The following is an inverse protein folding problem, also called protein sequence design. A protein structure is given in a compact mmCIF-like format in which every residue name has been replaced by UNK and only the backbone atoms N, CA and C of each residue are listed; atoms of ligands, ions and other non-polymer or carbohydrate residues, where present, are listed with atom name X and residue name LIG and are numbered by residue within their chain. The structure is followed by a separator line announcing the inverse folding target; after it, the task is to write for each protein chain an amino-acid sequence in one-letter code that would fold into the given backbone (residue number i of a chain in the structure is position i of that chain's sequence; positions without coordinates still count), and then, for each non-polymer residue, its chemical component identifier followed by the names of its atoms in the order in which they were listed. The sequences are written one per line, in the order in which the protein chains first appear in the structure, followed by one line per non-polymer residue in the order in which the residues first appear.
data_IF_947295267870
#
_entry.id   IF_947295267870
#
_cell.length_a   1.000
_cell.length_b   1.000
_cell.length_c   1.000
_cell.angle_alpha   90.00
_cell.angle_beta   90.00
_cell.angle_gamma   90.00
#
_symmetry.space_group_name_H-M   'P 1'
#
loop_
_entity.id
_entity.type
_entity.pdbx_description
1 polymer ?
#
# COMPACT_ATOMS: atom_id res chain seq x y z
N UNK A 1 36.64 12.80 -4.47
CA UNK A 1 35.04 12.31 -4.75
C UNK A 1 35.07 10.92 -4.70
N UNK A 2 36.82 10.48 -4.06
CA UNK A 2 36.69 8.92 -3.72
C UNK A 2 36.20 8.57 -2.93
N UNK A 3 36.32 9.60 -1.65
CA UNK A 3 35.85 9.10 0.21
C UNK A 3 34.68 8.38 0.11
N UNK A 4 33.77 8.96 -0.01
CA UNK A 4 32.27 8.47 -0.44
C UNK A 4 31.82 6.97 -0.53
N UNK A 5 32.51 6.43 -2.13
CA UNK A 5 32.08 5.43 -2.77
C UNK A 5 32.75 4.43 -1.54
N UNK A 6 33.82 4.44 -0.59
CA UNK A 6 33.98 3.32 -0.27
C UNK A 6 33.53 3.04 1.03
N UNK A 7 32.20 4.33 1.64
CA UNK A 7 31.30 3.56 2.47
C UNK A 7 30.54 2.62 1.66
N UNK A 8 29.84 2.76 0.97
CA UNK A 8 29.47 1.40 0.13
C UNK A 8 30.18 0.16 -0.68
N UNK A 9 31.33 0.37 -0.67
CA UNK A 9 32.76 -0.65 -1.03
C UNK A 9 32.28 -1.91 -0.43
N UNK A 10 31.11 -1.92 1.00
CA UNK A 10 30.89 -3.47 1.48
C UNK A 10 29.62 -3.83 1.01
N UNK A 11 29.66 -5.26 0.09
CA UNK A 11 29.30 -5.68 -0.34
C UNK A 11 28.58 -6.26 0.88
N UNK A 12 26.79 -6.39 0.78
CA UNK A 12 26.12 -6.74 1.77
C UNK A 12 25.71 -8.55 1.47
N UNK A 13 26.27 -9.74 2.28
CA UNK A 13 25.99 -10.43 1.95
C UNK A 13 24.45 -11.18 1.81
N UNK A 14 24.62 -12.00 1.04
CA UNK A 14 23.53 -12.63 0.65
C UNK A 14 22.45 -13.10 2.01
N UNK A 15 20.99 -12.71 1.76
CA UNK A 15 20.26 -13.23 2.83
C UNK A 15 20.35 -14.91 2.84
N UNK A 16 20.45 -15.82 3.86
CA UNK A 16 21.11 -17.20 3.80
C UNK A 16 19.37 -17.89 3.80
N UNK A 17 19.38 -19.16 3.28
CA UNK A 17 17.89 -19.50 2.81
C UNK A 17 17.43 -19.34 4.51
N UNK A 18 16.32 -19.69 4.25
CA UNK A 18 15.27 -20.04 5.40
C UNK A 18 15.81 -20.95 6.20
N UNK A 19 15.77 -21.80 6.12
CA UNK A 19 16.36 -23.21 6.63
C UNK A 19 18.05 -23.21 7.81
N UNK A 20 18.61 -22.32 6.98
CA UNK A 20 19.69 -21.58 7.97
C UNK A 20 19.64 -20.93 8.72
N UNK A 21 18.30 -20.33 9.01
CA UNK A 21 18.21 -19.13 10.24
C UNK A 21 18.25 -19.65 11.16
N UNK A 22 18.72 -19.09 12.25
CA UNK A 22 18.64 -19.60 13.88
C UNK A 22 17.53 -19.68 14.44
N UNK A 23 17.42 -20.56 15.19
CA UNK A 23 15.89 -20.46 15.99
C UNK A 23 15.79 -18.97 16.68
N UNK A 24 14.57 -18.53 16.81
CA UNK A 24 14.11 -17.29 16.96
C UNK A 24 14.04 -16.60 18.48
N UNK A 25 14.69 -16.82 19.05
CA UNK A 25 14.73 -16.18 20.56
C UNK A 25 14.63 -14.84 21.29
N UNK A 26 13.76 -14.31 20.60
CA UNK A 26 13.17 -12.67 20.85
C UNK A 26 12.07 -13.25 21.17
N UNK A 27 11.65 -11.88 22.43
CA UNK A 27 10.25 -11.38 22.99
C UNK A 27 9.31 -10.93 21.90
N UNK A 28 7.95 -11.73 21.94
CA UNK A 28 7.27 -11.54 20.90
C UNK A 28 6.28 -9.98 21.32
N UNK A 29 7.15 -9.40 20.45
CA UNK A 29 6.67 -7.58 20.52
C UNK A 29 4.96 -7.55 19.98
N UNK A 30 3.93 -8.08 20.76
CA UNK A 30 2.74 -7.59 20.58
C UNK A 30 2.29 -6.65 21.02
N UNK A 31 1.83 -5.24 20.23
CA UNK A 31 1.31 -4.31 20.29
C UNK A 31 -0.15 -4.83 21.62
N UNK A 32 0.20 -4.01 22.12
CA UNK A 32 -1.04 -3.90 23.20
C UNK A 32 -2.15 -3.09 22.80
N UNK A 33 -3.05 -4.08 22.73
CA UNK A 33 -4.06 -4.08 22.16
C UNK A 33 -5.00 -2.97 22.65
N UNK A 34 -5.04 -2.53 23.75
CA UNK A 34 -5.48 -1.44 24.86
C UNK A 34 -4.83 -0.10 24.45
N UNK A 35 -3.54 0.06 24.11
CA UNK A 35 -3.03 0.97 23.01
C UNK A 35 -3.08 0.65 21.25
N UNK A 36 -3.73 0.08 21.14
CA UNK A 36 -3.68 0.35 19.64
C UNK A 36 -4.76 2.06 19.33
N UNK A 37 -4.43 2.45 18.22
CA UNK A 37 -5.42 3.99 18.18
C UNK A 37 -6.79 2.92 17.68
N UNK A 38 -7.59 3.49 18.36
CA UNK A 38 -8.86 3.36 18.24
C UNK A 38 -9.29 3.88 16.45
N UNK A 39 -10.10 2.92 15.53
CA UNK A 39 -9.92 2.65 14.39
C UNK A 39 -11.25 4.29 14.20
N UNK A 40 -10.32 5.36 14.25
CA UNK A 40 -11.53 6.60 14.17
C UNK A 40 -11.02 6.89 12.61
N UNK A 41 -11.15 5.67 11.89
CA UNK A 41 -11.37 5.63 10.55
C UNK A 41 -10.01 6.28 9.59
N UNK A 42 -9.83 6.58 8.63
CA UNK A 42 -8.92 7.72 8.01
C UNK A 42 -9.34 9.05 8.21
N UNK A 43 -8.66 9.69 8.77
CA UNK A 43 -8.73 11.44 8.83
C UNK A 43 -9.25 11.59 7.60
N UNK A 44 -10.12 12.67 7.94
CA UNK A 44 -10.94 13.00 6.38
C UNK A 44 -9.54 13.92 6.04
N UNK A 45 -8.92 13.88 4.78
CA UNK A 45 -8.08 14.27 4.15
C UNK A 45 -8.33 16.24 3.56
N UNK A 46 -7.52 16.46 4.80
CA UNK A 46 -7.58 18.82 4.50
C UNK A 46 -6.86 18.93 3.04
N UNK A 47 -6.22 18.08 2.53
CA UNK A 47 -4.94 18.75 1.26
C UNK A 47 -6.17 19.35 0.52
N UNK A 48 -5.86 20.29 -0.13
CA UNK A 48 -5.96 21.11 -0.99
C UNK A 48 -5.49 20.62 -2.47
N UNK A 49 -6.51 20.50 -3.17
CA UNK A 49 -5.34 19.90 -4.87
C UNK A 49 -5.17 20.86 -5.56
N UNK A 50 -3.85 20.71 -5.80
CA UNK A 50 -2.98 21.71 -6.80
C UNK A 50 -2.69 21.08 -7.82
N UNK A 51 -2.29 21.66 -9.36
CA UNK A 51 -2.09 21.70 -10.65
C UNK A 51 -1.33 20.09 -10.84
N UNK A 52 -0.34 20.26 -10.06
CA UNK A 52 0.31 19.16 -10.02
C UNK A 52 -0.81 17.57 -9.53
N UNK A 53 -1.88 17.88 -8.72
CA UNK A 53 -2.73 16.64 -8.64
C UNK A 53 -3.41 16.60 -9.88
N UNK A 54 -3.59 17.50 -10.66
CA UNK A 54 -4.53 17.38 -11.85
C UNK A 54 -3.93 15.77 -12.77
N UNK A 55 -4.31 14.85 -12.42
CA UNK A 55 -4.04 13.50 -13.10
C UNK A 55 -5.04 13.94 -14.00
N UNK A 56 -4.84 13.89 -15.71
CA UNK A 56 -6.16 13.74 -16.89
C UNK A 56 -7.06 12.92 -16.22
N UNK A 57 -8.20 12.99 -16.67
CA UNK A 57 -9.13 12.14 -16.46
C UNK A 57 -9.51 11.10 -17.53
N UNK A 58 -8.20 9.99 -17.22
CA UNK A 58 -8.38 8.55 -17.74
C UNK A 58 -9.40 8.21 -17.75
N UNK A 59 -10.46 7.66 -18.52
CA UNK A 59 -11.74 7.27 -19.07
C UNK A 59 -11.33 6.31 -17.46
N UNK A 60 -12.23 6.12 -16.85
CA UNK A 60 -12.36 5.16 -15.58
C UNK A 60 -12.90 4.05 -16.48
N UNK A 61 -12.29 2.83 -16.20
CA UNK A 61 -12.89 2.19 -16.21
C UNK A 61 -13.98 1.37 -14.66
N UNK A 62 -14.97 0.43 -15.59
CA UNK A 62 -15.90 -0.11 -14.45
C UNK A 62 -14.88 -1.05 -13.27
N UNK A 63 -15.51 -0.66 -12.03
CA UNK A 63 -14.99 -1.30 -10.94
C UNK A 63 -14.94 -2.69 -11.20
N UNK A 64 -15.58 -2.87 -11.53
CA UNK A 64 -16.19 -4.58 -11.73
C UNK A 64 -15.87 -5.41 -13.40
N UNK A 65 -16.53 -4.75 -14.29
CA UNK A 65 -16.00 -5.75 -15.71
C UNK A 65 -14.86 -5.51 -16.25
N UNK A 66 -14.05 -3.77 -15.60
CA UNK A 66 -13.22 -3.42 -16.16
C UNK A 66 -13.33 -2.80 -17.43
N UNK A 67 -14.32 -2.70 -18.25
CA UNK A 67 -15.05 -2.12 -19.87
C UNK A 67 -14.85 -0.71 -19.04
N UNK A 68 -14.74 -0.53 -20.53
CA UNK A 68 -14.92 1.56 -20.41
C UNK A 68 -16.37 2.11 -20.79
N UNK A 69 -16.05 3.06 -20.47
CA UNK A 69 -17.16 4.19 -20.95
C UNK A 69 -18.71 3.63 -19.88
N UNK A 70 -18.09 3.14 -18.60
CA UNK A 70 -19.42 3.31 -17.23
C UNK A 70 -18.50 3.10 -15.87
N UNK A 71 -19.52 3.71 -14.82
CA UNK A 71 -18.82 3.20 -13.33
C UNK A 71 -19.41 1.49 -13.25
N UNK A 72 -19.33 1.25 -11.84
CA UNK A 72 -19.56 0.22 -11.19
C UNK A 72 -21.37 0.47 -10.90
N UNK A 73 -21.97 1.51 -10.83
CA UNK A 73 -23.08 1.83 -10.73
C UNK A 73 -23.46 1.41 -11.72
N UNK A 74 -23.26 1.39 -13.18
CA UNK A 74 -24.31 1.66 -14.53
C UNK A 74 -23.38 0.01 -15.02
N UNK A 75 -22.37 -0.98 -14.30
CA UNK A 75 -22.41 -2.28 -14.43
C UNK A 75 -23.19 -3.36 -15.08
N UNK A 76 -23.23 -3.74 -16.07
CA UNK A 76 -24.88 -4.50 -16.71
C UNK A 76 -24.62 -6.23 -15.51
N UNK A 77 -23.14 -6.16 -15.15
CA UNK A 77 -22.77 -7.61 -14.18
C UNK A 77 -22.81 -7.06 -12.83
N UNK A 78 -23.11 -5.93 -12.61
CA UNK A 78 -23.66 -5.57 -11.25
C UNK A 78 -23.96 -6.42 -10.97
N UNK A 79 -23.98 -7.01 -9.32
CA UNK A 79 -25.51 -7.49 -8.71
C UNK A 79 -26.05 -6.51 -8.38
N UNK A 80 -27.94 -6.71 -8.61
CA UNK A 80 -28.91 -6.10 -8.06
C UNK A 80 -28.69 -5.57 -6.68
N UNK A 81 -28.27 -4.09 -6.62
CA UNK A 81 -28.43 -3.52 -5.63
C UNK A 81 -29.43 -3.40 -5.16
N UNK A 82 -30.91 -3.83 -5.26
CA UNK A 82 -32.03 -3.77 -4.38
C UNK A 82 -32.00 -4.90 -3.40
N UNK A 83 -32.24 -4.32 -1.65
CA UNK A 83 -32.82 -5.38 -0.86
C UNK A 83 -34.88 -5.22 -1.69
#
# INVERSE_FOLDING_TARGET
MAYVFNVYEREFLPIPDEKMWPPWYGARLKPDSAMRRKALGRSVSTRIRNEMDAIERAEKGCGLCRGEGHTRRGCPYAPDLNP
#
